data_IF_530771508777
#
_entry.id   IF_530771508777
#
_cell.length_a   1.000
_cell.length_b   1.000
_cell.length_c   1.000
_cell.angle_alpha   90.00
_cell.angle_beta   90.00
_cell.angle_gamma   90.00
#
_symmetry.space_group_name_H-M   'P 1'
#
loop_
_entity.id
_entity.type
_entity.pdbx_description
1 polymer ?
#
# COMPACT_ATOMS: atom_id res chain seq x y z
N UNK A 1 15.03 -22.73 -5.95
CA UNK A 1 14.38 -22.07 -5.26
C UNK A 1 14.75 -20.25 -5.02
N UNK A 2 14.07 -19.74 -4.31
CA UNK A 2 13.77 -17.82 -4.08
C UNK A 2 14.91 -17.30 -3.11
N UNK A 3 15.54 -18.21 -2.21
CA UNK A 3 16.13 -17.84 -1.18
C UNK A 3 17.77 -17.31 -1.46
N UNK A 4 18.48 -17.66 -2.72
CA UNK A 4 19.39 -17.46 -3.21
C UNK A 4 19.51 -16.13 -4.12
N UNK A 5 18.40 -15.88 -4.34
CA UNK A 5 18.19 -14.43 -5.30
C UNK A 5 17.44 -13.36 -4.30
N UNK A 6 17.02 -13.91 -2.77
CA UNK A 6 16.33 -12.97 -1.82
C UNK A 6 17.94 -12.53 -1.04
N UNK A 7 19.01 -13.13 -1.01
CA UNK A 7 20.87 -13.00 -1.18
C UNK A 7 21.30 -11.96 -1.91
N UNK A 8 20.69 -12.25 -3.38
CA UNK A 8 21.19 -11.52 -4.06
C UNK A 8 20.62 -9.71 -3.80
N UNK A 9 19.88 -10.09 -3.54
CA UNK A 9 18.62 -8.58 -3.57
C UNK A 9 19.39 -7.57 -2.23
N UNK A 10 19.54 -8.57 -0.86
CA UNK A 10 19.77 -7.71 0.07
C UNK A 10 21.31 -7.69 0.01
N UNK A 11 22.38 -8.16 -1.05
CA UNK A 11 23.82 -7.51 -1.13
C UNK A 11 23.52 -6.49 -1.93
N UNK A 12 22.93 -6.07 -3.12
CA UNK A 12 22.52 -4.81 -3.53
C UNK A 12 21.48 -4.17 -2.71
N UNK A 13 20.93 -4.05 -1.51
CA UNK A 13 20.42 -2.96 -0.52
C UNK A 13 21.52 -2.88 -0.04
N UNK A 14 22.04 -3.61 0.20
CA UNK A 14 23.51 -2.91 1.37
C UNK A 14 24.70 -2.77 0.94
N UNK A 15 24.74 -2.71 -0.78
CA UNK A 15 26.36 -2.06 -1.26
C UNK A 15 26.20 -0.60 -1.08
N UNK A 16 25.53 0.06 -0.74
CA UNK A 16 25.51 1.97 -0.60
C UNK A 16 24.57 1.88 0.50
N UNK A 17 24.89 2.99 1.59
CA UNK A 17 24.26 3.62 2.55
C UNK A 17 22.72 4.82 1.49
N UNK A 18 21.81 4.60 2.11
CA UNK A 18 20.66 5.90 1.42
C UNK A 18 21.33 7.28 1.68
N UNK A 19 22.14 7.60 0.96
CA UNK A 19 22.69 9.02 0.31
C UNK A 19 23.95 9.58 1.92
N UNK A 20 24.35 8.53 2.57
CA UNK A 20 25.21 8.55 2.94
C UNK A 20 24.97 8.92 4.92
N UNK A 21 23.52 8.75 4.95
CA UNK A 21 22.77 9.41 6.01
C UNK A 21 22.08 8.26 6.72
N UNK A 22 21.92 7.40 5.72
CA UNK A 22 21.36 5.66 6.47
C UNK A 22 21.66 4.70 5.87
N UNK A 23 22.11 3.41 6.56
CA UNK A 23 21.87 2.49 5.44
C UNK A 23 20.85 1.31 5.10
N UNK A 24 20.93 1.33 4.20
CA UNK A 24 19.99 0.91 2.89
C UNK A 24 19.01 -0.35 3.60
N UNK A 25 17.45 -0.02 3.47
CA UNK A 25 16.71 -1.11 3.79
C UNK A 25 15.80 -1.63 2.63
N UNK A 26 14.67 -2.66 2.75
CA UNK A 26 13.93 -2.95 1.71
C UNK A 26 13.07 -4.36 2.48
N UNK A 27 12.04 -4.44 2.13
CA UNK A 27 10.95 -5.32 2.38
C UNK A 27 10.30 -5.75 0.95
N UNK A 28 10.45 -7.35 1.21
CA UNK A 28 10.13 -8.33 0.12
C UNK A 28 8.60 -8.88 0.46
N UNK A 29 7.94 -8.95 -1.06
CA UNK A 29 6.49 -9.32 -0.55
C UNK A 29 6.43 -10.88 -1.70
N UNK A 30 5.81 -11.49 -0.74
CA UNK A 30 5.36 -12.78 -1.38
C UNK A 30 4.18 -13.29 -1.20
N UNK A 31 3.22 -14.00 -2.10
CA UNK A 31 2.05 -14.94 -1.64
C UNK A 31 2.40 -16.08 -0.28
N UNK A 32 1.22 -15.80 0.80
CA UNK A 32 0.95 -17.07 1.62
C UNK A 32 0.68 -18.36 0.93
N UNK A 33 0.23 -18.60 -0.31
CA UNK A 33 0.42 -19.86 -1.39
C UNK A 33 1.28 -20.33 -2.02
N UNK A 34 2.51 -19.76 -1.44
CA UNK A 34 4.29 -19.89 -2.45
C UNK A 34 4.29 -21.51 -1.78
N UNK A 35 4.93 -22.22 -2.15
CA UNK A 35 5.70 -23.47 -2.12
C UNK A 35 6.67 -23.64 -1.39
N UNK A 36 7.75 -22.78 -0.97
CA UNK A 36 8.54 -21.72 -0.57
C UNK A 36 8.17 -21.29 0.78
N UNK A 37 6.86 -20.51 1.33
CA UNK A 37 6.52 -20.14 2.33
C UNK A 37 7.13 -20.11 3.62
N UNK A 38 7.15 -21.83 3.96
CA UNK A 38 7.39 -21.72 5.34
C UNK A 38 8.90 -21.60 5.44
N UNK A 39 9.52 -21.93 4.44
CA UNK A 39 11.30 -20.98 4.70
C UNK A 39 11.29 -19.70 4.54
N UNK A 40 10.64 -19.29 3.64
CA UNK A 40 10.34 -17.71 3.79
C UNK A 40 10.26 -17.15 4.90
N UNK A 41 9.15 -17.70 5.65
CA UNK A 41 8.74 -16.94 6.91
C UNK A 41 10.00 -16.61 7.85
N UNK A 42 10.27 -18.00 8.18
CA UNK A 42 11.68 -18.47 9.20
C UNK A 42 13.11 -17.42 8.47
N UNK A 43 12.75 -17.04 7.14
CA UNK A 43 14.44 -15.93 7.10
C UNK A 43 14.83 -14.98 7.97
N UNK A 44 14.26 -14.22 9.04
CA UNK A 44 14.73 -13.43 9.66
C UNK A 44 14.94 -14.21 10.87
N UNK A 45 14.23 -15.40 11.37
CA UNK A 45 14.81 -15.94 12.95
C UNK A 45 16.06 -15.91 12.96
N UNK A 46 16.74 -15.61 14.19
CA UNK A 46 18.09 -15.72 14.83
C UNK A 46 18.61 -16.89 14.99
N UNK A 47 17.77 -18.05 15.44
CA UNK A 47 18.07 -19.67 14.90
C UNK A 47 17.66 -20.51 13.33
N UNK A 48 18.86 -20.59 13.11
CA UNK A 48 19.12 -21.48 11.99
C UNK A 48 20.84 -20.74 11.13
N UNK A 49 20.78 -21.72 9.95
CA UNK A 49 22.51 -21.81 9.46
C UNK A 49 21.89 -20.38 8.47
N UNK A 50 23.40 -20.19 8.16
CA UNK A 50 23.42 -18.72 7.17
C UNK A 50 22.98 -18.90 6.08
N UNK A 51 22.72 -20.38 5.42
CA UNK A 51 22.56 -20.77 4.24
C UNK A 51 21.02 -20.22 3.29
N UNK A 52 20.39 -20.49 4.77
CA UNK A 52 19.02 -20.24 4.93
C UNK A 52 18.31 -19.54 5.68
N UNK A 53 18.86 -18.46 5.94
CA UNK A 53 18.37 -16.95 6.79
C UNK A 53 19.45 -15.72 5.54
N UNK A 54 18.21 -14.46 5.98
CA UNK A 54 18.65 -13.17 5.45
C UNK A 54 17.54 -12.29 6.09
N UNK A 55 18.38 -12.24 7.49
CA UNK A 55 17.73 -11.41 8.07
C UNK A 55 17.95 -9.61 8.38
N UNK A 56 18.59 -9.05 7.36
CA UNK A 56 18.67 -7.91 7.06
C UNK A 56 17.55 -7.54 6.42
N UNK A 57 16.98 -8.05 5.41
CA UNK A 57 15.74 -7.45 5.01
C UNK A 57 14.02 -7.97 5.65
N UNK A 58 13.25 -6.93 5.71
CA UNK A 58 11.98 -7.40 6.26
C UNK A 58 10.96 -7.82 5.12
N UNK A 59 9.87 -8.53 5.67
CA UNK A 59 8.82 -9.48 4.42
C UNK A 59 7.62 -9.00 4.65
N UNK A 60 6.90 -8.92 3.56
CA UNK A 60 5.46 -8.64 3.42
C UNK A 60 5.00 -9.56 3.08
N UNK A 61 3.87 -10.32 3.59
CA UNK A 61 3.41 -11.70 3.41
C UNK A 61 2.01 -11.35 2.89
N UNK A 62 1.55 -11.57 1.87
CA UNK A 62 0.21 -11.70 0.84
C UNK A 62 -0.74 -12.34 1.04
N UNK A 63 -1.70 -11.95 1.10
CA UNK A 63 -2.86 -12.50 1.82
C UNK A 63 -4.22 -12.19 1.58
N UNK A 64 -5.25 -12.81 0.82
CA UNK A 64 -6.65 -12.85 0.42
C UNK A 64 -7.65 -13.29 1.43
N UNK A 65 -9.06 -12.94 1.34
CA UNK A 65 -10.07 -13.83 1.58
C UNK A 65 -9.88 -14.81 2.10
N UNK A 66 -9.30 -15.51 0.60
CA UNK A 66 -9.79 -17.32 0.25
C UNK A 66 -8.51 -17.56 1.49
N UNK A 67 -7.70 -17.51 1.41
CA UNK A 67 -6.67 -17.96 3.07
C UNK A 67 -7.10 -17.86 4.67
N UNK A 68 -7.90 -16.30 4.94
CA UNK A 68 -8.69 -16.51 5.80
C UNK A 68 -9.83 -17.38 6.09
N UNK A 69 -10.58 -17.66 5.21
CA UNK A 69 -11.68 -18.44 4.87
C UNK A 69 -10.81 -20.06 5.05
N UNK A 70 -9.92 -20.28 4.69
CA UNK A 70 -9.66 -21.37 5.27
C UNK A 70 -8.91 -21.56 6.65
N UNK A 71 -8.31 -20.93 6.92
CA UNK A 71 -8.15 -20.50 8.81
C UNK A 71 -9.67 -20.49 9.39
N UNK A 72 -10.14 -20.23 9.08
CA UNK A 72 -11.70 -19.79 9.86
C UNK A 72 -12.55 -21.03 10.17
N UNK A 73 -12.73 -22.09 8.95
CA UNK A 73 -13.44 -23.26 8.97
C UNK A 73 -12.51 -24.32 8.92
N UNK A 74 -10.97 -24.05 9.72
CA UNK A 74 -10.27 -25.31 9.73
C UNK A 74 -9.77 -26.39 8.91
N UNK A 75 -9.63 -25.84 7.59
CA UNK A 75 -9.63 -26.38 6.29
C UNK A 75 -8.09 -26.42 6.10
N UNK A 76 -7.18 -26.34 4.68
CA UNK A 76 -6.07 -26.56 4.61
C UNK A 76 -5.86 -25.37 3.43
N UNK A 77 -4.56 -24.80 3.48
CA UNK A 77 -3.80 -24.11 2.36
C UNK A 77 -2.59 -24.99 1.43
N UNK A 78 -3.03 -24.95 0.08
CA UNK A 78 -2.20 -25.59 -0.76
C UNK A 78 -1.62 -24.82 -1.32
N UNK A 79 0.18 -24.89 -1.20
CA UNK A 79 0.87 -24.06 -1.62
C UNK A 79 1.21 -24.46 -3.26
N UNK A 80 1.41 -23.71 -4.31
CA UNK A 80 2.16 -23.48 -5.58
C UNK A 80 3.21 -23.29 -5.75
N UNK A 81 3.94 -23.26 -6.64
CA UNK A 81 5.29 -22.11 -7.27
C UNK A 81 3.59 -21.71 -8.48
N UNK A 82 4.17 -20.41 -8.36
CA UNK A 82 3.80 -19.37 -9.37
C UNK A 82 3.77 -19.74 -10.73
N UNK A 83 4.92 -20.64 -11.12
CA UNK A 83 5.47 -21.08 -12.80
C UNK A 83 4.61 -22.11 -12.96
N UNK A 84 4.00 -23.03 -12.07
CA UNK A 84 3.21 -24.16 -12.60
C UNK A 84 1.58 -23.80 -12.46
N UNK A 85 1.29 -22.86 -11.77
CA UNK A 85 -0.59 -22.35 -11.91
C UNK A 85 -0.11 -21.36 -12.75
N UNK A 86 -0.54 -20.98 -14.08
CA UNK A 86 -0.33 -20.16 -15.14
C UNK A 86 -1.97 -18.93 -14.46
N UNK A 87 -2.12 -17.88 -14.42
CA UNK A 87 -2.78 -17.02 -13.85
C UNK A 87 -3.39 -17.01 -12.74
N UNK A 88 -2.55 -17.99 -11.69
CA UNK A 88 -3.44 -17.70 -10.28
C UNK A 88 -2.79 -17.13 -9.93
N UNK A 89 -1.51 -16.65 -9.77
CA UNK A 89 -0.67 -14.80 -9.22
C UNK A 89 -1.43 -13.67 -9.81
N UNK A 90 -2.04 -13.43 -10.53
CA UNK A 90 -2.19 -12.58 -11.33
C UNK A 90 -3.96 -12.42 -10.74
N UNK A 91 -4.53 -13.48 -10.90
CA UNK A 91 -5.73 -13.14 -10.43
C UNK A 91 -5.79 -12.94 -8.61
N UNK A 92 -4.92 -13.83 -7.81
CA UNK A 92 -4.71 -13.22 -6.54
C UNK A 92 -4.75 -12.07 -5.88
N UNK A 93 -4.55 -10.72 -6.97
CA UNK A 93 -4.44 -9.42 -6.90
C UNK A 93 -5.78 -9.24 -7.52
N UNK A 94 -6.49 -9.42 -8.89
CA UNK A 94 -6.80 -8.34 -9.23
C UNK A 94 -8.56 -9.12 -9.60
N UNK A 95 -8.64 -10.15 -9.32
CA UNK A 95 -9.98 -11.22 -8.87
C UNK A 95 -9.81 -12.45 -8.00
N UNK A 96 -10.60 -11.76 -7.71
CA UNK A 96 -10.87 -12.80 -6.04
C UNK A 96 -11.99 -14.02 -6.59
N UNK A 97 -12.53 -13.73 -7.60
CA UNK A 97 -13.99 -14.90 -8.18
C UNK A 97 -12.75 -16.20 -8.37
N UNK A 98 -12.36 -15.12 -9.81
CA UNK A 98 -11.11 -16.17 -10.60
C UNK A 98 -9.99 -17.01 -9.79
N UNK A 99 -9.98 -16.04 -8.73
CA UNK A 99 -8.58 -16.64 -8.30
C UNK A 99 -8.88 -18.08 -6.65
N UNK A 100 -10.27 -18.02 -6.60
CA UNK A 100 -10.92 -18.83 -6.32
C UNK A 100 -11.13 -20.41 -6.96
N UNK A 101 -11.65 -20.11 -8.09
CA UNK A 101 -11.78 -20.70 -9.39
C UNK A 101 -10.87 -21.64 -9.97
N UNK A 102 -9.48 -20.90 -9.95
CA UNK A 102 -7.88 -21.20 -10.48
C UNK A 102 -7.56 -21.94 -9.17
N UNK A 103 -7.81 -21.99 -8.08
CA UNK A 103 -7.09 -22.48 -7.11
C UNK A 103 -7.23 -23.56 -6.57
N UNK A 104 -9.23 -23.58 -6.45
CA UNK A 104 -9.73 -24.63 -6.26
C UNK A 104 -9.61 -25.66 -7.73
N UNK A 105 -9.59 -25.36 -8.75
CA UNK A 105 -9.32 -26.32 -10.01
C UNK A 105 -7.38 -26.88 -10.13
N UNK A 106 -6.26 -26.01 -9.46
CA UNK A 106 -5.25 -26.20 -9.60
C UNK A 106 -5.19 -27.22 -7.75
N UNK A 107 -5.64 -27.37 -6.98
CA UNK A 107 -5.96 -28.21 -5.88
C UNK A 107 -6.17 -29.51 -6.31
N UNK A 108 -7.57 -29.92 -7.08
CA UNK A 108 -7.80 -30.63 -7.73
C UNK A 108 -7.04 -31.41 -8.82
N UNK A 109 -6.20 -30.66 -9.43
CA UNK A 109 -5.13 -31.11 -10.78
C UNK A 109 -3.95 -32.05 -9.76
N UNK A 110 -4.19 -33.44 -10.16
CA UNK A 110 -2.86 -34.03 -9.54
C UNK A 110 -1.38 -34.16 -10.50
N UNK A 111 -1.60 -33.40 -12.06
CA UNK A 111 -0.20 -33.43 -12.39
C UNK A 111 0.52 -31.70 -11.88
N UNK A 112 -0.16 -31.06 -11.25
CA UNK A 112 0.75 -30.15 -10.74
C UNK A 112 0.87 -30.29 -8.95
N UNK A 113 2.64 -29.91 -9.00
CA UNK A 113 3.56 -29.92 -8.24
C UNK A 113 2.56 -29.26 -7.07
N UNK A 114 2.26 -29.41 -5.79
CA UNK A 114 1.65 -29.19 -5.05
C UNK A 114 2.15 -29.33 -3.59
N UNK A 115 2.13 -28.61 -2.51
CA UNK A 115 2.45 -29.23 -0.69
C UNK A 115 0.76 -28.70 -0.32
N UNK A 116 0.51 -29.29 0.91
CA UNK A 116 -0.84 -28.74 1.47
C UNK A 116 -0.79 -29.01 3.24
N UNK A 117 -0.87 -28.12 3.53
CA UNK A 117 -0.72 -27.34 4.64
C UNK A 117 -1.68 -27.33 5.99
N UNK A 118 -1.88 -27.28 7.17
CA UNK A 118 -3.30 -26.73 7.98
C UNK A 118 -3.30 -25.51 7.53
N UNK A 119 -4.68 -24.87 7.75
CA UNK A 119 -4.47 -23.53 7.74
C UNK A 119 -3.90 -22.73 9.14
N UNK A 120 -4.20 -23.47 10.08
CA UNK A 120 -3.88 -22.90 11.50
C UNK A 120 -2.53 -23.13 12.08
N UNK A 121 -1.72 -24.15 10.99
CA UNK A 121 -0.74 -24.28 11.32
C UNK A 121 0.35 -23.28 10.89
N UNK A 122 0.10 -22.68 9.47
CA UNK A 122 0.51 -22.19 8.76
C UNK A 122 0.68 -20.56 9.34
N UNK A 123 -0.70 -20.39 9.38
CA UNK A 123 -1.35 -18.68 10.09
C UNK A 123 -0.07 -18.49 11.48
N UNK A 124 -0.33 -19.82 12.09
CA UNK A 124 0.86 -19.96 13.40
C UNK A 124 2.09 -19.72 12.95
N UNK A 125 2.72 -20.21 12.18
CA UNK A 125 4.43 -19.64 12.07
C UNK A 125 4.36 -18.55 11.52
N UNK A 126 3.33 -17.86 10.50
CA UNK A 126 3.32 -16.56 10.33
C UNK A 126 3.35 -15.19 11.08
N UNK A 127 2.29 -15.75 12.37
CA UNK A 127 2.28 -15.04 13.39
C UNK A 127 2.80 -15.35 14.64
N UNK A 128 3.97 -16.17 14.71
CA UNK A 128 4.86 -16.61 15.34
C UNK A 128 5.81 -15.58 14.82
N UNK A 129 6.58 -15.58 13.65
CA UNK A 129 7.66 -14.86 13.32
C UNK A 129 7.61 -13.80 12.89
N UNK A 130 6.45 -12.99 12.96
CA UNK A 130 6.18 -11.63 12.82
C UNK A 130 6.39 -11.35 14.64
N UNK A 131 5.80 -11.90 15.58
CA UNK A 131 5.63 -11.42 16.99
C UNK A 131 7.48 -11.53 17.50
N UNK A 132 8.11 -12.77 17.06
CA UNK A 132 9.66 -12.62 17.49
C UNK A 132 10.66 -11.38 16.85
N UNK A 133 10.08 -11.23 15.71
CA UNK A 133 10.69 -10.35 14.89
C UNK A 133 10.09 -8.78 15.11
N UNK A 134 9.12 -8.70 14.75
CA UNK A 134 8.22 -7.25 14.91
C UNK A 134 8.81 -6.72 13.32
N UNK A 135 9.08 -7.70 12.19
CA UNK A 135 9.34 -7.56 10.98
C UNK A 135 8.85 -8.14 9.59
N UNK A 136 7.64 -9.24 9.86
CA UNK A 136 6.93 -10.09 8.70
C UNK A 136 5.32 -9.35 9.16
N UNK A 137 5.53 -8.51 8.02
CA UNK A 137 4.82 -7.76 7.94
C UNK A 137 3.56 -8.46 6.90
N UNK A 138 2.29 -8.18 7.30
CA UNK A 138 1.01 -8.54 5.86
C UNK A 138 0.27 -7.18 4.98
N UNK A 139 0.32 -7.52 3.85
CA UNK A 139 -0.97 -7.09 3.08
C UNK A 139 -1.59 -7.89 2.81
N UNK A 140 -3.20 -7.55 2.80
CA UNK A 140 -4.30 -8.05 1.97
C UNK A 140 -4.56 -7.39 0.84
N UNK A 141 -4.11 -8.48 -0.09
CA UNK A 141 -4.08 -8.19 -1.43
C UNK A 141 -5.47 -7.31 -1.77
N UNK A 142 -6.48 -8.29 -1.75
CA UNK A 142 -7.96 -8.10 -1.81
C UNK A 142 -8.10 -6.33 -1.76
N UNK A 143 -7.99 -6.46 -0.48
CA UNK A 143 -8.39 -4.91 0.30
C UNK A 143 -7.74 -3.64 -0.76
N UNK A 144 -6.34 -4.11 -1.13
CA UNK A 144 -5.34 -3.38 -1.94
C UNK A 144 -5.91 -3.04 -3.55
N UNK A 145 -7.08 -3.63 -3.98
CA UNK A 145 -6.86 -3.68 -4.93
C UNK A 145 -8.92 -3.35 -5.24
N UNK A 146 -9.72 -4.13 -3.81
CA UNK A 146 -11.02 -3.22 -4.21
C UNK A 146 -11.35 -2.38 -3.70
N UNK A 147 -10.44 -1.55 -2.81
CA UNK A 147 -10.43 -0.16 -2.14
C UNK A 147 -9.81 0.44 -2.97
N UNK A 148 -9.78 1.02 -4.22
CA UNK A 148 -8.25 1.63 -4.75
C UNK A 148 -8.28 2.35 -5.58
N UNK A 149 -7.30 3.60 -6.49
CA UNK A 149 -7.46 4.48 -6.98
C UNK A 149 -7.17 4.05 -7.99
N UNK A 150 -6.58 2.55 -8.36
CA UNK A 150 -6.49 1.83 -9.19
C UNK A 150 -7.22 1.01 -10.01
N UNK A 151 -7.52 1.01 -11.29
CA UNK A 151 -8.37 -0.34 -11.94
C UNK A 151 -7.44 -1.56 -11.66
N UNK A 152 -7.96 -2.76 -11.33
CA UNK A 152 -6.95 -3.96 -10.68
C UNK A 152 -7.00 -5.08 -12.23
N UNK A 153 -7.31 -4.87 -13.31
CA UNK A 153 -7.59 -5.18 -14.53
C UNK A 153 -6.67 -4.32 -15.23
N UNK A 154 -6.10 -3.01 -15.13
CA UNK A 154 -4.91 -2.38 -16.13
C UNK A 154 -3.63 -2.24 -15.15
N UNK A 155 -4.20 -1.28 -14.42
CA UNK A 155 -2.87 -1.44 -13.13
C UNK A 155 -2.93 -2.14 -11.58
N UNK A 156 -3.15 -2.84 -11.28
CA UNK A 156 -3.61 -3.44 -9.99
C UNK A 156 -2.15 -3.08 -9.14
N UNK A 157 -2.52 -3.30 -8.10
CA UNK A 157 -1.44 -3.13 -6.58
C UNK A 157 -1.13 -4.59 -6.65
N UNK A 158 0.57 -4.94 -6.64
CA UNK A 158 0.69 -5.95 -6.48
C UNK A 158 1.73 -6.16 -4.68
N UNK A 159 2.38 -5.19 -4.89
CA UNK A 159 3.35 -5.42 -3.49
C UNK A 159 2.81 -3.47 -2.54
N UNK A 160 3.91 -3.64 -2.00
CA UNK A 160 3.97 -2.48 -1.16
C UNK A 160 5.35 -1.79 -1.50
N UNK A 161 5.52 -0.85 -0.55
CA UNK A 161 7.27 -0.07 -0.24
C UNK A 161 7.85 -1.08 0.97
N UNK A 162 8.69 -0.18 1.79
CA UNK A 162 9.23 -0.70 2.86
C UNK A 162 8.85 -0.29 4.27
N UNK A 163 7.59 0.73 4.21
CA UNK A 163 6.91 0.88 5.16
C UNK A 163 5.24 0.50 5.58
N UNK A 164 5.18 -0.28 4.59
CA UNK A 164 4.19 -0.64 4.70
C UNK A 164 2.25 0.22 3.46
N UNK A 165 2.84 1.73 3.42
CA UNK A 165 1.90 2.50 3.46
C UNK A 165 1.71 2.53 2.06
N UNK A 166 2.80 2.32 1.22
CA UNK A 166 2.59 2.80 -0.35
C UNK A 166 2.01 1.66 -1.28
N UNK A 167 1.11 1.92 -1.92
CA UNK A 167 -0.12 0.95 -2.72
C UNK A 167 0.10 1.15 -3.58
N UNK A 168 1.13 1.23 -4.98
CA UNK A 168 1.14 1.60 -5.89
C UNK A 168 1.46 0.61 -7.31
N UNK A 169 0.89 0.53 -8.16
CA UNK A 169 0.86 -0.28 -9.51
C UNK A 169 2.56 -0.22 -10.17
N UNK A 170 2.91 -1.59 -10.75
CA UNK A 170 4.67 -2.06 -10.84
C UNK A 170 4.44 -3.12 -12.06
N UNK A 171 5.47 -3.06 -12.99
CA UNK A 171 5.56 -4.14 -13.52
C UNK A 171 7.36 -4.17 -14.22
N UNK A 172 7.15 -5.95 -14.06
CA UNK A 172 8.68 -5.95 -13.67
C UNK A 172 10.17 -5.42 -15.15
N UNK A 173 10.80 -5.68 -14.68
CA UNK A 173 12.39 -5.11 -16.26
C UNK A 173 12.60 -6.12 -16.54
N UNK A 174 12.94 -6.06 -17.79
CA UNK A 174 13.57 -7.42 -18.55
C UNK A 174 14.87 -6.75 -18.50
N UNK A 175 15.21 -5.34 -18.76
CA UNK A 175 16.65 -5.06 -18.16
C UNK A 175 16.75 -3.33 -17.42
N UNK A 176 18.02 -3.01 -16.83
CA UNK A 176 17.70 -1.77 -16.22
C UNK A 176 17.45 -0.42 -17.13
N UNK A 177 17.20 -0.47 -18.49
CA UNK A 177 17.07 0.63 -19.20
C UNK A 177 15.71 0.54 -19.63
N UNK A 178 14.81 -0.90 -19.63
CA UNK A 178 13.45 -1.47 -19.96
C UNK A 178 12.34 -0.58 -19.97
N UNK A 179 11.84 0.33 -20.82
CA UNK A 179 11.04 1.34 -21.35
C UNK A 179 9.64 0.95 -21.02
N UNK A 180 9.51 -0.28 -21.22
CA UNK A 180 8.31 -1.42 -20.98
C UNK A 180 8.13 -1.57 -19.24
N UNK A 181 8.74 -1.59 -18.38
CA UNK A 181 8.72 -1.73 -17.07
C UNK A 181 8.35 -0.20 -16.24
N UNK A 182 7.99 -0.65 -14.54
CA UNK A 182 7.39 0.57 -13.97
C UNK A 182 8.00 0.21 -12.91
N UNK A 183 8.24 1.19 -12.01
CA UNK A 183 9.12 1.08 -10.94
C UNK A 183 8.58 2.62 -10.21
N UNK A 184 7.64 1.83 -9.19
CA UNK A 184 7.07 3.10 -8.48
C UNK A 184 7.38 3.88 -7.80
N UNK A 185 6.92 5.02 -7.88
CA UNK A 185 7.86 6.59 -7.08
C UNK A 185 6.62 7.24 -6.06
N UNK A 186 6.89 7.24 -4.69
CA UNK A 186 5.85 8.22 -4.43
C UNK A 186 6.76 9.30 -3.48
N UNK A 187 6.09 10.30 -4.00
CA UNK A 187 6.41 12.39 -3.13
C UNK A 187 6.01 11.75 -2.03
N UNK A 188 6.38 12.53 -0.93
CA UNK A 188 5.65 11.99 0.73
C UNK A 188 5.46 13.54 1.06
N UNK A 189 4.66 13.87 1.40
CA UNK A 189 4.52 15.38 2.48
C UNK A 189 3.33 14.99 4.16
N UNK A 190 3.61 15.79 4.87
CA UNK A 190 2.72 15.23 5.74
C UNK A 190 1.42 16.86 6.45
N UNK A 191 0.46 16.88 6.74
CA UNK A 191 -0.13 17.46 6.99
C UNK A 191 0.03 17.72 9.57
N UNK A 192 0.15 18.72 9.79
CA UNK A 192 0.25 18.95 11.32
C UNK A 192 -0.79 18.85 12.27
N UNK A 193 -1.87 17.88 12.15
CA UNK A 193 -3.30 17.97 12.74
C UNK A 193 -3.04 18.72 14.39
N UNK A 194 -2.09 18.60 14.43
CA UNK A 194 -1.76 19.60 15.94
C UNK A 194 -1.85 20.89 15.91
N UNK A 195 -1.57 21.44 14.40
CA UNK A 195 -1.30 22.67 14.81
C UNK A 195 -2.63 23.11 13.90
N UNK A 196 -3.07 22.29 13.29
CA UNK A 196 -4.81 22.80 12.81
C UNK A 196 -5.75 23.24 13.99
N UNK A 197 -6.25 24.85 13.50
CA UNK A 197 -7.77 24.81 14.56
C UNK A 197 -8.58 24.62 14.35
N UNK A 198 -9.00 24.37 12.86
CA UNK A 198 -10.47 23.88 11.94
C UNK A 198 -9.98 23.08 11.02
N UNK A 199 -10.67 22.43 10.48
CA UNK A 199 -10.60 21.16 9.08
C UNK A 199 -10.74 22.04 8.25
N UNK A 200 -11.33 23.28 8.27
CA UNK A 200 -11.32 23.79 6.73
C UNK A 200 -10.09 24.12 6.34
N UNK A 201 -9.17 24.45 7.10
CA UNK A 201 -7.82 24.58 6.55
C UNK A 201 -6.89 23.74 5.80
N UNK A 202 -7.48 22.95 5.75
CA UNK A 202 -6.78 21.62 4.37
C UNK A 202 -7.25 22.14 3.24
N UNK A 203 -8.14 22.89 3.18
CA UNK A 203 -8.29 23.71 1.76
C UNK A 203 -7.21 23.89 1.52
N UNK A 204 -6.58 25.24 1.51
CA UNK A 204 -5.32 26.26 1.17
C UNK A 204 -3.87 25.26 1.57
N UNK A 205 -4.29 24.11 2.87
CA UNK A 205 -2.82 23.18 2.71
C UNK A 205 -2.91 22.33 1.67
N UNK A 206 -3.67 21.87 1.25
CA UNK A 206 -3.69 20.94 0.33
C UNK A 206 -3.35 21.30 -0.76
N UNK A 207 -4.19 22.51 -1.52
CA UNK A 207 -3.51 23.44 -2.39
C UNK A 207 -2.11 23.58 -2.80
N UNK A 208 -1.42 23.71 -1.59
CA UNK A 208 0.34 24.50 -1.26
C UNK A 208 0.72 22.59 -1.66
N UNK A 209 0.67 21.90 -1.03
CA UNK A 209 0.87 20.72 -0.51
C UNK A 209 1.43 19.89 -2.50
N UNK A 210 -0.15 19.56 -2.84
CA UNK A 210 -0.16 19.14 -4.15
C UNK A 210 0.53 19.81 -5.29
N UNK A 211 0.58 20.75 -5.54
CA UNK A 211 1.08 21.74 -5.87
C UNK A 211 2.87 21.44 -6.17
N UNK A 212 3.29 21.60 -4.37
CA UNK A 212 4.86 21.72 -4.25
C UNK A 212 5.40 20.14 -4.82
N UNK A 213 4.83 19.14 -4.45
CA UNK A 213 4.87 17.85 -4.54
C UNK A 213 5.03 17.54 -5.94
N UNK A 214 4.08 17.87 -6.82
CA UNK A 214 4.08 18.07 -8.33
C UNK A 214 4.56 18.42 -8.95
N UNK A 215 5.00 19.86 -8.43
CA UNK A 215 6.20 20.81 -9.16
C UNK A 215 7.50 19.82 -9.29
N UNK A 216 7.70 18.86 -7.65
CA UNK A 216 8.73 18.27 -7.37
C UNK A 216 9.07 16.89 -8.10
N UNK A 217 7.80 16.26 -9.05
CA UNK A 217 8.21 15.37 -9.40
C UNK A 217 9.10 15.82 -11.06
N UNK A 218 8.72 16.71 -11.39
CA UNK A 218 9.45 17.70 -12.79
C UNK A 218 10.68 18.56 -12.75
N UNK A 219 10.73 18.26 -11.21
CA UNK A 219 12.45 18.92 -10.66
C UNK A 219 13.56 18.04 -10.48
N UNK A 220 12.95 16.75 -9.99
CA UNK A 220 14.41 15.88 -9.80
C UNK A 220 14.41 14.86 -10.91
N UNK A 221 15.73 14.47 -10.75
CA UNK A 221 16.16 13.26 -11.64
C UNK A 221 15.71 12.10 -11.27
N UNK A 222 15.77 11.13 -12.32
CA UNK A 222 15.45 9.90 -12.37
C UNK A 222 16.74 9.03 -12.95
N UNK A 223 17.13 8.34 -11.87
CA UNK A 223 18.40 7.13 -12.42
C UNK A 223 17.84 5.94 -13.10
N UNK A 224 16.81 5.54 -13.13
CA UNK A 224 15.78 4.70 -13.96
C UNK A 224 14.98 5.26 -14.91
N UNK A 225 15.16 4.49 -16.16
CA UNK A 225 14.15 5.12 -17.11
C UNK A 225 12.65 4.59 -16.64
N UNK A 226 12.74 3.44 -15.96
CA UNK A 226 11.05 2.88 -15.42
C UNK A 226 10.43 3.48 -14.88
N UNK A 227 11.00 4.37 -14.03
CA UNK A 227 10.84 5.03 -12.54
C UNK A 227 10.66 6.41 -12.91
N UNK A 228 10.89 6.83 -14.08
CA UNK A 228 11.02 8.61 -14.76
C UNK A 228 9.16 8.24 -15.29
N UNK A 229 9.48 6.86 -15.78
CA UNK A 229 8.24 6.73 -16.80
C UNK A 229 6.73 6.60 -15.63
N UNK A 230 7.13 5.54 -14.99
CA UNK A 230 6.07 5.14 -13.75
C UNK A 230 5.42 6.82 -13.41
N UNK A 231 6.69 7.65 -12.73
CA UNK A 231 6.43 8.95 -12.25
C UNK A 231 5.56 10.41 -13.32
N UNK A 232 5.94 10.20 -14.35
CA UNK A 232 5.22 10.99 -15.28
C UNK A 232 3.97 10.58 -15.52
N UNK A 233 3.66 9.46 -15.75
CA UNK A 233 2.64 9.18 -16.07
C UNK A 233 1.14 8.81 -15.02
N UNK A 234 1.74 8.43 -14.10
CA UNK A 234 0.80 8.65 -12.97
C UNK A 234 0.62 9.45 -12.15
N UNK A 235 1.83 10.16 -11.70
CA UNK A 235 1.93 11.55 -10.76
C UNK A 235 1.68 11.52 -9.45
N UNK A 236 2.22 10.09 -8.71
CA UNK A 236 1.59 9.37 -7.89
C UNK A 236 2.41 10.11 -6.40
N UNK A 237 1.42 10.72 -5.36
CA UNK A 237 1.93 11.64 -4.29
C UNK A 237 1.44 10.52 -2.76
N UNK A 238 2.21 10.95 -1.68
CA UNK A 238 1.68 10.19 -0.79
C UNK A 238 1.40 11.35 0.12
N UNK A 239 0.36 11.97 0.69
CA UNK A 239 0.37 13.04 1.83
C UNK A 239 -0.38 12.30 3.16
N UNK A 240 0.27 12.34 4.25
CA UNK A 240 0.03 12.10 5.55
C UNK A 240 -0.61 13.50 6.51
N UNK A 241 -0.35 12.52 7.67
CA UNK A 241 -0.65 13.28 8.95
C UNK A 241 0.72 12.97 9.97
N UNK A 242 0.79 14.26 10.95
CA UNK A 242 1.72 13.62 11.96
C UNK A 242 1.02 14.87 13.08
N UNK A 243 1.36 13.97 14.50
CA UNK A 243 0.58 15.04 15.62
C UNK A 243 -0.80 14.16 15.59
N UNK A 244 -0.62 13.11 15.68
CA UNK A 244 -2.62 12.59 15.24
C UNK A 244 -2.79 12.05 16.99
N UNK A 245 -1.85 11.97 17.73
CA UNK A 245 -2.11 11.25 19.19
C UNK A 245 -2.22 12.83 19.82
N UNK A 246 -1.49 13.39 20.00
CA UNK A 246 -1.59 15.12 20.05
C UNK A 246 -2.95 15.39 19.63
N UNK A 247 -3.66 15.14 18.40
CA UNK A 247 -4.65 15.47 18.15
C UNK A 247 -5.81 15.13 18.67
N UNK A 248 -5.67 13.84 18.79
CA UNK A 248 -6.97 13.34 19.67
C UNK A 248 -6.91 13.81 21.15
N UNK A 249 -5.48 13.54 21.90
CA UNK A 249 -5.63 14.43 23.45
C UNK A 249 -6.21 15.76 23.59
N UNK A 250 -5.79 16.87 22.57
CA UNK A 250 -6.56 18.06 22.82
C UNK A 250 -8.07 18.21 22.43
N UNK A 251 -8.64 17.28 21.85
CA UNK A 251 -10.24 16.62 21.73
C UNK A 251 -10.53 15.85 22.49
N UNK A 252 -9.67 15.52 23.39
CA UNK A 252 -10.22 14.49 24.80
C UNK A 252 -10.97 13.21 24.79
N UNK A 253 -10.16 12.94 23.14
CA UNK A 253 -10.95 11.41 22.96
C UNK A 253 -9.45 10.28 23.21
N UNK A 254 -10.13 9.02 22.57
CA UNK A 254 -8.38 8.43 22.84
C UNK A 254 -8.80 6.86 21.72
N UNK A 255 -7.94 6.58 21.84
CA UNK A 255 -7.44 5.65 20.60
C UNK A 255 -8.29 4.34 21.27
N UNK A 256 -8.25 4.22 22.23
CA UNK A 256 -8.86 2.33 22.86
C UNK A 256 -10.48 2.18 23.16
N UNK A 257 -11.19 3.34 23.30
CA UNK A 257 -12.35 2.97 23.96
C UNK A 257 -13.48 3.57 23.28
N UNK A 258 -12.80 3.82 22.22
CA UNK A 258 -13.68 4.32 20.60
C UNK A 258 -14.01 5.73 20.07
N UNK A 259 -14.22 6.44 21.38
CA UNK A 259 -14.81 7.78 21.22
C UNK A 259 -13.87 8.72 20.14
N UNK A 260 -12.55 8.34 19.78
CA UNK A 260 -11.73 9.03 18.49
C UNK A 260 -12.56 8.66 17.17
N UNK A 261 -13.27 7.46 17.11
CA UNK A 261 -13.73 6.75 15.98
C UNK A 261 -14.56 7.83 14.98
N UNK A 262 -15.47 9.25 15.50
CA UNK A 262 -16.27 10.33 14.55
C UNK A 262 -15.66 10.83 14.09
N UNK A 263 -14.41 11.68 15.31
CA UNK A 263 -13.81 12.93 14.82
C UNK A 263 -12.84 12.02 13.89
N UNK A 264 -11.79 10.97 13.80
CA UNK A 264 -11.15 10.44 12.91
C UNK A 264 -11.98 10.34 11.92
N UNK A 265 -13.37 9.91 11.66
CA UNK A 265 -14.18 9.90 10.26
C UNK A 265 -14.01 11.42 9.77
N UNK A 266 -14.56 12.26 10.56
CA UNK A 266 -14.53 13.66 9.93
C UNK A 266 -13.17 14.21 9.35
N UNK A 267 -12.04 14.24 10.44
CA UNK A 267 -10.48 14.49 9.85
C UNK A 267 -10.39 13.92 8.60
N UNK A 268 -10.22 12.80 8.72
CA UNK A 268 -9.73 11.78 7.57
C UNK A 268 -10.97 12.01 5.83
N UNK A 269 -11.84 12.09 6.38
CA UNK A 269 -12.79 12.58 5.30
C UNK A 269 -12.58 14.68 4.54
N UNK A 270 -12.16 15.64 5.44
CA UNK A 270 -11.53 16.36 4.96
C UNK A 270 -10.39 16.55 4.76
N UNK A 271 -9.86 15.95 5.25
CA UNK A 271 -8.51 15.76 4.20
C UNK A 271 -8.32 15.25 2.90
N UNK A 272 -9.13 13.96 2.87
CA UNK A 272 -9.18 13.32 1.36
C UNK A 272 -9.89 13.97 -0.09
N UNK A 273 -11.11 14.87 1.02
CA UNK A 273 -11.83 15.76 0.05
C UNK A 273 -11.11 16.74 -0.20
N UNK A 274 -9.83 17.58 0.21
CA UNK A 274 -9.44 18.78 -0.19
C UNK A 274 -8.12 18.53 -0.95
N UNK A 275 -7.58 16.98 -0.41
CA UNK A 275 -6.47 16.75 -1.19
C UNK A 275 -7.30 16.43 -2.83
N UNK A 276 -7.73 15.95 -3.57
CA UNK A 276 -8.68 15.33 -4.42
C UNK A 276 -9.24 16.86 -4.97
N UNK A 277 -9.63 17.96 -4.32
CA UNK A 277 -10.36 19.27 -4.73
C UNK A 277 -9.07 19.71 -5.38
N UNK A 278 -7.63 19.71 -4.51
CA UNK A 278 -6.48 20.34 -4.99
C UNK A 278 -6.39 19.80 -6.33
N UNK A 279 -6.06 18.52 -6.33
CA UNK A 279 -5.59 17.88 -7.48
C UNK A 279 -6.43 17.91 -8.82
N UNK A 280 -7.64 17.92 -8.95
CA UNK A 280 -8.48 18.43 -9.93
C UNK A 280 -8.53 20.16 -10.52
N UNK A 281 -8.46 20.63 -9.09
CA UNK A 281 -7.62 22.18 -9.57
C UNK A 281 -6.70 22.12 -10.72
N UNK A 282 -5.80 21.42 -10.05
CA UNK A 282 -4.09 21.47 -10.66
C UNK A 282 -4.41 20.85 -12.25
N UNK A 283 -5.32 19.58 -12.16
CA UNK A 283 -5.63 19.19 -13.61
C UNK A 283 -6.45 20.18 -14.48
N UNK A 284 -7.28 20.88 -13.80
CA UNK A 284 -7.99 21.97 -15.05
C UNK A 284 -6.54 23.42 -15.77
N UNK A 285 -5.66 23.21 -14.49
CA UNK A 285 -4.92 24.12 -14.88
C UNK A 285 -3.88 23.72 -15.98
N UNK A 286 -3.44 22.34 -15.62
CA UNK A 286 -2.19 21.90 -16.41
C UNK A 286 -2.42 19.87 -17.16
N UNK A 287 -3.88 19.91 -16.84
CA UNK A 287 -4.32 18.49 -17.51
C UNK A 287 -3.80 17.59 -16.46
N UNK A 288 -4.69 16.22 -16.47
CA UNK A 288 -5.19 15.10 -15.69
C UNK A 288 -3.72 14.80 -15.69
N UNK A 289 -2.81 13.89 -15.12
CA UNK A 289 -2.04 12.85 -15.24
C UNK A 289 -2.25 12.00 -16.65
N UNK A 290 -1.13 11.52 -17.30
CA UNK A 290 -1.25 10.78 -18.65
C UNK A 290 -2.05 9.69 -18.41
N UNK A 291 -2.09 8.44 -17.34
CA UNK A 291 -2.67 7.41 -17.37
C UNK A 291 -3.85 7.81 -16.32
N UNK A 292 -4.57 8.79 -15.81
CA UNK A 292 -5.56 8.76 -15.08
C UNK A 292 -6.54 7.89 -15.61
N UNK A 293 -7.09 7.37 -16.81
CA UNK A 293 -8.08 6.25 -17.27
C UNK A 293 -7.83 5.39 -17.06
N UNK A 294 -6.48 4.84 -16.36
CA UNK A 294 -6.46 3.25 -15.57
C UNK A 294 -6.58 3.45 -13.99
N UNK A 295 -7.10 4.81 -13.82
CA UNK A 295 -7.93 4.81 -12.33
C UNK A 295 -9.23 4.77 -12.02
N UNK A 296 -9.86 4.23 -11.41
CA UNK A 296 -10.94 4.25 -10.52
C UNK A 296 -11.94 5.79 -10.44
N UNK A 297 -11.12 6.57 -10.21
CA UNK A 297 -11.59 7.93 -10.19
C UNK A 297 -12.11 8.44 -11.39
N UNK A 298 -11.27 8.18 -12.93
CA UNK A 298 -11.87 8.25 -14.37
C UNK A 298 -12.66 7.44 -14.30
N UNK A 299 -13.62 6.48 -13.81
CA UNK A 299 -14.98 6.11 -14.04
C UNK A 299 -16.02 7.26 -12.88
N UNK A 300 -15.69 8.03 -12.32
CA UNK A 300 -16.40 8.56 -11.31
C UNK A 300 -16.46 7.68 -10.12
N UNK A 301 -15.78 6.31 -9.75
CA UNK A 301 -15.37 5.77 -8.36
C UNK A 301 -14.94 6.86 -7.52
N UNK A 302 -15.22 7.03 -6.38
CA UNK A 302 -14.30 7.73 -4.99
C UNK A 302 -14.03 6.84 -3.96
N UNK A 303 -13.18 6.80 -3.30
CA UNK A 303 -13.14 5.98 -2.00
C UNK A 303 -14.41 6.12 -1.09
N UNK A 304 -15.12 6.69 -0.86
CA UNK A 304 -16.74 6.71 -0.21
C UNK A 304 -17.38 5.52 -1.13
N UNK A 305 -17.25 5.44 -2.23
CA UNK A 305 -17.93 4.07 -2.49
C UNK A 305 -17.48 3.01 -2.53
N UNK A 306 -15.97 2.68 -2.07
CA UNK A 306 -15.41 1.10 -2.18
C UNK A 306 -14.72 1.01 -1.10
N UNK A 307 -14.81 1.76 0.09
CA UNK A 307 -14.32 1.66 1.20
C UNK A 307 -15.24 -0.08 2.28
N UNK A 308 -14.43 -0.87 3.11
CA UNK A 308 -15.18 -1.94 3.50
C UNK A 308 -16.54 -1.50 4.49
N UNK A 309 -17.30 -1.92 3.93
CA UNK A 309 -19.05 -1.51 4.32
C UNK A 309 -19.29 -1.45 6.17
N UNK A 310 -18.42 -2.87 6.58
CA UNK A 310 -18.26 -3.42 7.98
C UNK A 310 -18.02 -1.95 8.97
N UNK A 311 -16.92 -0.84 8.44
CA UNK A 311 -17.07 0.52 8.74
C UNK A 311 -18.32 1.05 9.40
N UNK A 312 -19.11 0.69 8.68
CA UNK A 312 -20.84 1.84 9.14
C UNK A 312 -21.51 0.91 10.27
N UNK A 313 -20.80 -0.10 11.04
CA UNK A 313 -21.30 -1.03 11.95
C UNK A 313 -20.43 -0.21 12.81
N UNK A 314 -19.60 0.39 13.17
CA UNK A 314 -18.53 1.45 13.93
C UNK A 314 -18.69 2.80 14.01
N UNK A 315 -18.70 3.28 12.61
CA UNK A 315 -19.30 4.71 13.06
C UNK A 315 -20.17 5.15 12.28
N UNK A 316 -20.93 6.06 13.11
CA UNK A 316 -22.50 6.82 11.86
C UNK A 316 -22.47 7.95 11.85
N UNK A 317 -20.71 8.58 11.60
CA UNK A 317 -20.43 10.01 11.48
C UNK A 317 -20.75 10.89 9.74
N UNK A 318 -21.56 11.58 9.50
CA UNK A 318 -22.40 12.19 7.90
C UNK A 318 -20.93 11.96 7.46
N UNK A 319 -21.17 12.07 6.19
CA UNK A 319 -20.05 13.11 5.12
C UNK A 319 -20.46 14.37 5.10
N UNK A 320 -19.56 15.23 5.50
CA UNK A 320 -20.02 16.67 5.54
C UNK A 320 -19.91 17.59 4.76
N UNK A 321 -18.83 16.97 3.60
CA UNK A 321 -18.40 17.62 2.24
C UNK A 321 -18.96 17.31 0.69
N UNK A 322 -19.22 18.09 -0.02
CA UNK A 322 -19.85 17.71 -1.41
C UNK A 322 -19.34 16.88 -2.56
N UNK A 323 -19.42 15.57 -1.76
CA UNK A 323 -18.65 14.09 -2.73
C UNK A 323 -19.15 13.94 -3.93
N UNK A 324 -20.10 14.53 -4.24
CA UNK A 324 -21.13 14.02 -5.23
C UNK A 324 -20.76 15.57 -6.39
N UNK A 325 -20.87 16.44 -6.03
CA UNK A 325 -20.31 17.94 -7.04
C UNK A 325 -18.43 17.52 -7.08
N UNK A 326 -17.72 17.39 -6.33
CA UNK A 326 -16.26 16.75 -6.64
C UNK A 326 -16.44 15.31 -7.43
N UNK A 327 -17.41 14.54 -6.97
CA UNK A 327 -17.37 13.36 -8.36
C UNK A 327 -17.27 13.77 -9.68
N UNK A 328 -18.18 14.96 -10.43
CA UNK A 328 -18.75 15.30 -11.03
C UNK A 328 -17.48 15.77 -12.02
N UNK A 329 -16.71 17.00 -10.41
CA UNK A 329 -15.26 17.87 -11.33
C UNK A 329 -14.38 16.54 -12.06
N UNK A 330 -13.82 15.78 -10.89
CA UNK A 330 -12.96 14.59 -11.33
C UNK A 330 -13.29 13.56 -12.55
N UNK A 331 -14.58 13.34 -12.90
CA UNK A 331 -15.22 12.82 -13.94
C UNK A 331 -14.76 13.63 -15.32
N UNK A 332 -15.05 15.19 -15.01
CA UNK A 332 -14.81 16.14 -16.09
C UNK A 332 -13.60 16.37 -16.50
N UNK A 333 -12.45 17.16 -15.78
CA UNK A 333 -11.47 17.11 -16.05
C UNK A 333 -10.39 16.21 -15.40
N UNK A 334 -10.53 15.27 -14.70
CA UNK A 334 -9.53 14.07 -14.18
C UNK A 334 -8.99 14.79 -13.02
N UNK A 335 -7.70 14.13 -12.39
CA UNK A 335 -7.06 14.41 -11.30
C UNK A 335 -5.81 14.30 -12.05
N UNK A 336 -4.71 15.61 -11.10
CA UNK A 336 -3.06 15.73 -11.64
C UNK A 336 -2.84 14.74 -10.99
N UNK A 337 -2.55 13.82 -10.05
CA UNK A 337 -1.88 12.85 -9.27
C UNK A 337 -3.05 11.62 -9.34
N UNK A 338 -2.45 10.45 -9.65
CA UNK A 338 -3.23 8.79 -9.50
C UNK A 338 -3.85 8.81 -8.36
N UNK A 339 -2.62 9.54 -7.35
CA UNK A 339 -3.23 9.01 -5.64
C UNK A 339 -2.33 10.37 -4.63
N UNK A 340 -2.97 10.51 -3.81
CA UNK A 340 -2.67 11.67 -3.13
C UNK A 340 -2.78 11.74 -1.10
N UNK A 341 -2.96 10.54 -0.67
CA UNK A 341 -2.94 10.22 0.72
C UNK A 341 -2.00 8.85 0.88
N UNK A 342 -1.33 9.09 1.78
CA UNK A 342 -0.35 7.94 2.55
C UNK A 342 -0.23 7.75 3.58
N UNK A 343 -0.49 7.47 4.83
CA UNK A 343 0.15 7.57 6.32
C UNK A 343 1.42 6.75 6.25
N UNK A 344 2.18 7.59 6.28
CA UNK A 344 3.69 7.29 6.79
C UNK A 344 4.36 7.08 8.03
N UNK A 345 4.77 6.51 8.61
CA UNK A 345 5.61 6.73 9.75
C UNK A 345 6.55 8.02 9.77
N UNK A 346 6.77 8.55 10.41
CA UNK A 346 7.26 10.10 10.36
C UNK A 346 8.51 10.49 11.02
N UNK A 347 9.25 9.64 11.97
CA UNK A 347 10.50 9.42 12.51
C UNK A 347 11.18 10.96 12.77
N UNK A 348 11.54 10.99 11.65
CA UNK A 348 12.36 12.20 11.58
C UNK A 348 11.45 13.87 11.58
N UNK A 349 10.78 13.79 10.55
CA UNK A 349 10.49 14.64 10.12
C UNK A 349 9.18 15.52 10.79
N UNK A 350 8.76 14.45 11.85
CA UNK A 350 7.94 15.07 13.31
C UNK A 350 8.78 15.40 14.40
N UNK A 351 9.80 15.30 14.76
CA UNK A 351 10.66 16.02 15.40
C UNK A 351 11.10 17.31 15.13
N UNK A 352 10.99 17.58 13.77
CA UNK A 352 11.44 19.02 13.48
C UNK A 352 10.22 19.99 14.27
N UNK A 353 9.12 19.62 13.99
CA UNK A 353 7.60 20.22 14.37
C UNK A 353 7.27 19.93 15.92
N UNK A 354 8.21 19.01 16.73
CA UNK A 354 8.13 18.84 17.69
C UNK A 354 6.68 18.04 18.04
N UNK A 355 6.01 17.26 17.40
CA UNK A 355 4.96 16.36 17.05
C UNK A 355 5.34 14.61 17.16
N UNK A 356 4.20 14.56 17.49
CA UNK A 356 3.82 12.95 18.04
C UNK A 356 4.40 11.97 16.44
N UNK A 357 4.90 10.79 16.48
CA UNK A 357 5.36 10.06 15.07
C UNK A 357 3.59 9.59 14.51
N UNK A 358 3.34 10.32 12.91
CA UNK A 358 2.02 9.73 12.36
C UNK A 358 1.10 9.94 13.43
N UNK A 359 0.46 8.44 13.16
CA UNK A 359 -0.78 8.16 13.72
C UNK A 359 -0.62 7.19 14.78
N UNK A 360 0.63 7.34 15.73
CA UNK A 360 1.27 6.36 16.63
C UNK A 360 0.74 7.29 17.72
N UNK A 361 0.17 6.23 19.34
CA UNK A 361 0.04 6.88 20.48
C UNK A 361 1.17 7.78 20.72
#
# INVERSE_FOLDING_TARGET
GCIPFFKMFQAAVKSCSQGGVRGGAATLFYPLWHIEVQSLLVLKNNRGVEENRIRQLDYGVQINKLMYTRLIKGGNITLFSPHETPGLYEAFFADQDEFERLYTQYENDPSIRKETISAADLFSMLMQERAGTGRIYVQNVDHCNTHSPFDPKVAPVRQSNLCLEIALPTKPLNNINDENGEIALCTLSAFNLGALENLDEFENLADLTVRALDALLDYQDYPIPAAKKATMNRRTLGVGVINYAYYLAKNGVKYSDGSAIGLTHRTFEAMQYYLLKASVNLAKEYGACPLFGETTYAKGILPIDTYKADLDKFCTEPLHYDWEALRAEIVQHGLRNSTLSALMPSETSSQIANATNGIEP
#
